data_IF_054024649618
#
_entry.id   IF_054024649618
#
_cell.length_a   1.000
_cell.length_b   1.000
_cell.length_c   1.000
_cell.angle_alpha   90.00
_cell.angle_beta   90.00
_cell.angle_gamma   90.00
#
_symmetry.space_group_name_H-M   'P 1'
#
loop_
_entity.id
_entity.type
_entity.pdbx_description
1 polymer ?
#
# COMPACT_ATOMS: atom_id res chain seq x y z
N UNK A 1 -2.55 -2.29 -5.90
CA UNK A 1 -1.70 -3.10 -4.58
C UNK A 1 -2.38 -2.45 -3.58
N UNK A 2 -3.26 -2.73 -2.95
CA UNK A 2 -3.64 -2.16 -1.85
C UNK A 2 -3.16 -2.39 -0.19
N UNK A 3 -1.86 -2.77 -0.05
CA UNK A 3 -1.51 -2.89 1.55
C UNK A 3 -0.38 -1.08 1.03
N UNK A 4 -0.82 -0.56 2.54
CA UNK A 4 -0.15 0.35 2.69
C UNK A 4 1.28 0.95 2.73
N UNK A 5 2.11 1.71 2.89
CA UNK A 5 3.49 2.01 2.39
C UNK A 5 4.03 2.55 4.10
N UNK A 6 5.05 2.76 4.23
CA UNK A 6 5.53 3.46 5.59
C UNK A 6 5.01 2.89 7.12
N UNK A 7 5.89 2.50 7.59
CA UNK A 7 5.30 2.14 9.31
C UNK A 7 4.62 3.26 10.00
N UNK A 8 5.10 4.54 9.82
CA UNK A 8 4.25 5.62 10.36
C UNK A 8 2.77 5.51 10.21
N UNK A 9 2.84 5.30 8.68
CA UNK A 9 1.43 5.50 8.02
C UNK A 9 0.39 4.04 8.76
N UNK A 10 1.30 2.79 8.61
CA UNK A 10 0.50 1.53 9.19
C UNK A 10 -0.06 1.80 10.59
N UNK A 11 0.72 2.60 11.13
CA UNK A 11 0.55 2.47 12.52
C UNK A 11 -0.67 3.40 12.99
N UNK A 12 -1.21 4.55 11.75
CA UNK A 12 -2.12 5.25 11.71
C UNK A 12 -3.27 4.74 10.86
N UNK A 13 -3.10 3.22 10.91
CA UNK A 13 -4.14 2.93 9.95
C UNK A 13 -4.61 3.52 8.38
N UNK A 14 -3.25 3.79 8.06
CA UNK A 14 -3.26 4.10 6.65
C UNK A 14 -4.38 5.39 6.54
N UNK A 15 -4.44 6.61 7.25
CA UNK A 15 -5.17 7.46 7.45
C UNK A 15 -4.18 8.91 6.54
N UNK A 16 -3.20 8.57 5.68
CA UNK A 16 -2.57 9.40 5.30
C UNK A 16 -2.73 10.61 4.23
N UNK A 17 -4.15 10.47 3.62
CA UNK A 17 -4.34 10.97 2.27
C UNK A 17 -4.33 12.79 2.73
N UNK A 18 -4.72 13.22 3.68
CA UNK A 18 -5.10 14.25 3.95
C UNK A 18 -3.88 15.41 4.50
N UNK A 19 -2.69 14.22 4.77
CA UNK A 19 -1.60 15.32 5.82
C UNK A 19 -0.07 14.41 5.82
N UNK A 20 0.15 13.55 4.53
CA UNK A 20 1.26 13.38 3.98
C UNK A 20 1.79 14.39 3.67
N UNK A 21 3.46 14.89 3.83
CA UNK A 21 4.15 15.61 3.61
C UNK A 21 5.46 15.50 3.49
N UNK A 22 5.97 14.04 2.96
CA UNK A 22 7.01 13.93 3.13
C UNK A 22 7.46 12.73 1.70
N UNK A 23 8.57 12.53 1.44
CA UNK A 23 8.70 11.17 0.44
C UNK A 23 8.08 10.48 -0.20
N UNK A 24 7.31 9.68 1.12
CA UNK A 24 5.65 8.80 1.03
C UNK A 24 4.66 9.32 0.70
N UNK A 25 4.45 11.27 0.51
CA UNK A 25 3.81 11.27 -0.38
C UNK A 25 3.12 10.96 -1.86
N UNK A 26 4.32 10.65 -2.43
CA UNK A 26 4.06 9.67 -3.78
C UNK A 26 3.07 9.13 -3.78
N UNK A 27 3.31 8.09 -3.06
CA UNK A 27 2.38 6.68 -2.67
C UNK A 27 0.96 7.64 -2.01
N UNK A 28 0.83 7.97 -0.83
CA UNK A 28 -0.28 8.34 0.07
C UNK A 28 -1.28 9.37 -0.76
N UNK A 29 -0.70 10.78 -1.51
CA UNK A 29 -1.37 11.51 -2.33
C UNK A 29 -0.22 12.77 -2.86
N UNK A 30 -0.09 12.59 -4.12
CA UNK A 30 1.29 13.58 -4.46
C UNK A 30 1.32 14.95 -4.22
N UNK A 31 0.24 15.19 -3.99
CA UNK A 31 0.04 16.58 -3.72
C UNK A 31 0.69 16.67 -2.24
N UNK A 32 0.95 16.30 -1.48
CA UNK A 32 1.51 16.53 -0.52
C UNK A 32 3.38 16.16 -0.65
N UNK A 33 3.59 16.16 -1.67
CA UNK A 33 5.22 16.46 -2.25
C UNK A 33 5.45 17.95 -2.15
N UNK A 34 4.19 18.82 -2.20
CA UNK A 34 4.12 20.03 -2.25
C UNK A 34 5.06 20.63 -0.94
N UNK A 35 4.59 19.87 0.20
CA UNK A 35 5.35 20.37 1.88
C UNK A 35 6.56 19.96 1.94
N UNK A 36 7.26 19.25 1.27
CA UNK A 36 8.63 18.65 0.75
C UNK A 36 9.85 19.99 0.67
N UNK A 37 10.33 19.68 2.29
CA UNK A 37 11.54 21.04 1.96
C UNK A 37 12.87 20.66 1.52
N UNK A 38 13.26 19.92 1.76
CA UNK A 38 14.48 19.10 1.23
C UNK A 38 14.49 17.78 0.14
N UNK A 39 15.82 17.66 -0.04
CA UNK A 39 15.60 16.31 -0.87
C UNK A 39 15.25 14.84 0.36
N UNK A 40 14.24 13.98 0.32
CA UNK A 40 14.22 13.16 1.44
C UNK A 40 14.11 11.18 0.43
N UNK A 41 14.94 10.32 1.07
CA UNK A 41 14.46 9.26 0.64
C UNK A 41 14.20 8.27 1.68
N UNK A 42 13.03 7.46 1.31
CA UNK A 42 12.66 6.77 2.54
C UNK A 42 12.87 4.69 2.08
N UNK A 43 12.96 3.99 2.65
CA UNK A 43 13.28 2.80 2.77
C UNK A 43 12.23 1.93 3.56
N UNK A 44 11.44 1.06 3.31
CA UNK A 44 10.54 0.10 4.02
C UNK A 44 10.62 -1.22 4.02
N UNK A 45 10.68 -1.79 4.89
CA UNK A 45 10.59 -3.38 4.53
C UNK A 45 9.58 -4.00 5.62
N UNK A 46 8.43 -5.05 5.26
CA UNK A 46 7.79 -5.49 5.86
C UNK A 46 7.40 -7.54 5.25
N UNK A 47 7.52 -7.74 6.99
CA UNK A 47 7.26 -9.35 6.93
C UNK A 47 6.00 -9.63 7.24
N UNK A 48 5.18 -10.20 6.02
CA UNK A 48 3.98 -10.68 6.31
C UNK A 48 3.59 -11.84 6.51
N UNK A 49 2.55 -12.97 6.85
CA UNK A 49 2.18 -14.09 7.05
C UNK A 49 3.26 -14.90 7.51
N UNK A 50 3.99 -14.80 8.89
CA UNK A 50 5.02 -15.48 9.44
C UNK A 50 6.33 -15.29 8.84
N UNK A 51 6.47 -14.54 7.53
CA UNK A 51 7.51 -14.02 7.05
C UNK A 51 7.67 -15.09 5.69
N UNK A 52 6.48 -15.32 5.31
CA UNK A 52 6.47 -16.26 3.69
C UNK A 52 5.78 -15.10 2.99
N UNK A 53 5.16 -13.70 3.30
CA UNK A 53 5.25 -13.13 2.05
C UNK A 53 6.16 -11.36 2.38
N UNK A 54 6.78 -10.97 1.55
CA UNK A 54 7.75 -9.97 1.92
C UNK A 54 7.01 -8.68 1.41
N UNK A 55 7.14 -7.52 1.31
CA UNK A 55 7.28 -6.31 0.70
C UNK A 55 7.61 -5.17 1.44
N UNK A 56 8.69 -4.65 0.55
CA UNK A 56 9.84 -3.83 0.25
C UNK A 56 9.51 -2.53 -0.16
N UNK A 57 10.09 -1.15 0.08
CA UNK A 57 9.33 -0.11 -0.39
C UNK A 57 10.43 0.67 -0.33
N UNK A 58 11.00 1.75 -1.85
CA UNK A 58 11.67 2.69 -1.89
C UNK A 58 10.93 3.65 -2.22
N UNK A 59 11.56 4.88 -2.18
CA UNK A 59 11.20 6.21 -2.35
C UNK A 59 12.51 7.54 -2.36
N UNK A 60 13.00 8.40 -2.97
CA UNK A 60 13.01 9.67 -3.33
C UNK A 60 12.25 10.44 -4.22
N UNK A 61 12.44 11.85 -3.45
CA UNK A 61 12.08 13.13 -3.55
C UNK A 61 12.09 14.40 -3.49
N UNK A 62 12.38 15.13 -3.84
CA UNK A 62 12.46 16.39 -4.04
C UNK A 62 12.17 17.84 -4.45
N UNK A 63 12.12 18.76 -4.27
CA UNK A 63 11.56 19.94 -4.47
C UNK A 63 12.08 20.39 -5.87
N UNK A 64 11.58 20.76 -6.79
CA UNK A 64 11.96 21.31 -8.12
C UNK A 64 12.30 22.90 -7.59
N UNK A 65 11.01 23.67 -7.28
CA UNK A 65 11.37 25.44 -6.73
C UNK A 65 10.08 25.02 -5.77
N UNK A 66 9.42 26.69 -5.49
CA UNK A 66 9.23 26.77 -4.38
C UNK A 66 7.38 26.54 -4.38
N UNK A 67 7.10 25.77 -6.11
CA UNK A 67 6.32 25.58 -6.33
C UNK A 67 5.78 24.34 -7.19
N UNK A 68 6.99 23.73 -6.90
CA UNK A 68 6.46 22.12 -7.94
C UNK A 68 7.71 21.42 -7.03
N UNK A 69 7.66 20.32 -7.28
CA UNK A 69 7.86 19.05 -6.56
C UNK A 69 7.87 18.04 -7.50
N UNK A 70 8.62 16.69 -7.42
CA UNK A 70 8.62 15.39 -8.27
C UNK A 70 9.16 14.10 -7.30
N UNK A 71 8.56 13.14 -7.73
CA UNK A 71 9.37 11.70 -6.49
C UNK A 71 9.34 10.59 -7.45
N UNK A 72 10.03 9.64 -7.02
CA UNK A 72 10.06 8.30 -7.67
C UNK A 72 10.31 7.36 -6.56
N UNK A 73 9.02 5.81 -6.88
CA UNK A 73 8.92 5.07 -5.76
C UNK A 73 9.67 4.04 -6.52
N UNK A 74 9.63 2.48 -5.72
CA UNK A 74 9.58 1.09 -6.49
C UNK A 74 8.70 0.32 -4.83
N UNK A 75 7.85 -0.32 -5.81
CA UNK A 75 7.35 -0.99 -4.40
C UNK A 75 7.53 -2.72 -4.97
N UNK A 76 8.05 -3.51 -4.06
CA UNK A 76 7.78 -5.30 -4.42
C UNK A 76 6.75 -5.89 -3.05
N UNK A 77 6.08 -6.57 -3.86
CA UNK A 77 5.63 -7.52 -2.68
C UNK A 77 6.01 -8.60 -3.65
N UNK A 78 6.14 -9.86 -2.93
CA UNK A 78 6.65 -10.89 -3.49
C UNK A 78 6.70 -12.44 -2.42
N UNK A 79 6.51 -13.45 -2.95
CA UNK A 79 6.82 -15.27 -1.99
C UNK A 79 8.00 -15.59 -3.03
N UNK A 80 8.70 -15.89 -2.47
CA UNK A 80 10.08 -16.20 -2.82
C UNK A 80 10.26 -17.72 -2.40
N UNK A 81 10.81 -19.00 -3.08
CA UNK A 81 10.66 -20.59 -2.67
C UNK A 81 9.70 -21.14 -2.72
N UNK A 82 8.71 -20.89 -3.25
CA UNK A 82 7.16 -21.40 -3.65
C UNK A 82 7.49 -23.15 -4.68
N UNK A 83 7.49 -24.01 -3.73
CA UNK A 83 7.77 -25.26 -3.77
C UNK A 83 6.40 -26.09 -5.18
N UNK A 84 7.36 -26.12 -6.18
CA UNK A 84 6.44 -26.53 -7.70
C UNK A 84 6.25 -27.96 -7.61
N UNK A 85 5.43 -28.64 -7.63
CA UNK A 85 5.15 -29.84 -7.50
C UNK A 85 4.25 -30.61 -8.32
N UNK A 86 4.19 -29.73 -9.78
CA UNK A 86 3.38 -30.13 -10.90
C UNK A 86 3.83 -31.74 -11.93
N UNK A 87 5.50 -32.02 -11.35
CA UNK A 87 6.13 -33.18 -11.96
C UNK A 87 6.14 -33.97 -11.02
N UNK A 88 5.34 -34.06 -9.72
CA UNK A 88 6.57 -34.68 -8.66
C UNK A 88 5.52 -36.71 -8.93
N UNK A 89 4.64 -36.26 -9.60
CA UNK A 89 3.73 -37.63 -9.59
C UNK A 89 4.05 -37.68 -11.55
N UNK A 90 4.71 -39.09 -11.62
CA UNK A 90 5.13 -38.93 -13.25
C UNK A 90 3.50 -40.09 -13.73
N UNK A 91 3.63 -39.96 -15.06
CA UNK A 91 2.74 -40.75 -15.73
C UNK A 91 2.27 -42.13 -15.66
N UNK A 92 3.27 -43.15 -14.72
CA UNK A 92 2.90 -44.31 -13.86
C UNK A 92 2.26 -44.43 -12.88
N UNK A 93 2.04 -43.21 -12.23
CA UNK A 93 1.55 -42.77 -10.95
C UNK A 93 2.73 -42.89 -9.80
N UNK A 94 4.47 -43.00 -10.38
CA UNK A 94 5.30 -42.87 -9.20
C UNK A 94 5.60 -42.02 -8.78
N UNK A 95 6.22 -41.69 -7.51
CA UNK A 95 6.48 -40.38 -6.82
C UNK A 95 7.73 -40.12 -6.82
N UNK A 96 8.60 -38.98 -7.52
CA UNK A 96 9.59 -38.55 -7.53
C UNK A 96 9.71 -36.94 -6.92
N UNK A 97 10.93 -37.24 -5.77
CA UNK A 97 10.49 -35.99 -4.71
C UNK A 97 11.92 -34.74 -5.55
N UNK A 98 13.21 -35.42 -6.68
CA UNK A 98 13.74 -35.66 -7.13
C UNK A 98 13.41 -34.18 -8.26
N UNK A 99 12.37 -34.03 -8.55
CA UNK A 99 11.16 -33.46 -9.89
C UNK A 99 10.62 -32.49 -9.09
N UNK A 100 10.66 -32.25 -7.51
CA UNK A 100 10.51 -30.70 -6.89
C UNK A 100 11.14 -29.40 -7.06
N UNK A 101 10.67 -28.64 -7.88
CA UNK A 101 11.83 -27.22 -8.34
C UNK A 101 11.27 -26.27 -7.30
N UNK A 102 11.67 -25.03 -6.81
CA UNK A 102 11.31 -23.95 -6.37
C UNK A 102 10.82 -22.74 -7.80
N UNK A 103 9.80 -22.32 -7.56
CA UNK A 103 9.90 -20.66 -8.05
C UNK A 103 9.57 -19.31 -7.04
N UNK A 104 9.20 -18.32 -7.65
CA UNK A 104 9.07 -16.93 -6.50
C UNK A 104 7.99 -16.62 -7.33
N UNK A 105 7.01 -15.42 -7.51
CA UNK A 105 6.01 -14.84 -7.37
C UNK A 105 6.50 -13.12 -6.90
N UNK A 106 6.14 -12.07 -7.82
CA UNK A 106 6.80 -10.86 -7.42
C UNK A 106 6.07 -9.93 -8.33
N UNK A 107 4.99 -9.07 -7.84
CA UNK A 107 4.66 -8.06 -7.95
C UNK A 107 5.36 -6.70 -8.04
N UNK A 108 6.00 -5.92 -8.91
CA UNK A 108 6.57 -4.77 -8.23
C UNK A 108 6.02 -3.69 -9.10
N UNK A 109 6.02 -2.48 -8.31
CA UNK A 109 5.42 -1.31 -9.15
C UNK A 109 6.27 0.28 -8.77
N UNK A 110 6.75 0.56 -10.19
CA UNK A 110 7.30 1.95 -9.87
C UNK A 110 6.16 3.38 -10.00
N UNK A 111 6.61 4.07 -9.55
CA UNK A 111 5.42 5.44 -9.63
C UNK A 111 6.55 6.14 -9.90
N UNK A 112 5.99 7.56 -10.76
CA UNK A 112 6.65 8.64 -10.91
C UNK A 112 5.16 9.54 -10.37
N UNK A 113 5.80 10.58 -9.51
CA UNK A 113 5.14 11.05 -8.87
C UNK A 113 5.64 13.20 -9.57
N UNK A 114 4.63 13.81 -10.20
CA UNK A 114 4.64 15.03 -9.60
C UNK A 114 3.16 16.21 -8.50
N UNK A 115 4.16 16.97 -8.36
CA UNK A 115 3.34 17.98 -7.84
C UNK A 115 3.53 19.36 -7.68
N UNK A 116 2.08 20.31 -7.46
CA UNK A 116 2.13 21.40 -7.73
C UNK A 116 1.34 22.32 -7.23
N UNK A 117 1.59 23.95 -6.74
CA UNK A 117 0.33 24.76 -6.11
C UNK A 117 -0.18 25.21 -7.19
N UNK A 118 -1.31 25.39 -6.25
CA UNK A 118 -2.61 26.35 -7.02
C UNK A 118 -2.44 27.79 -6.85
N UNK A 119 -3.26 28.65 -7.53
CA UNK A 119 -3.30 30.12 -7.11
C UNK A 119 -4.22 30.21 -6.13
N UNK A 120 -4.54 29.15 -5.57
CA UNK A 120 -5.30 29.19 -3.93
C UNK A 120 -4.52 28.63 -2.47
N UNK A 121 -4.20 29.99 -1.36
CA UNK A 121 -3.52 29.57 -0.50
C UNK A 121 -4.18 28.52 -0.04
N UNK A 122 -2.77 27.51 0.20
CA UNK A 122 -3.02 25.72 0.85
C UNK A 122 -3.41 24.89 0.17
N UNK A 123 -3.78 24.84 -1.36
CA UNK A 123 -4.51 24.13 -2.18
C UNK A 123 -3.34 23.70 -3.23
N UNK A 124 -2.96 22.62 -3.08
CA UNK A 124 -1.81 21.76 -4.12
C UNK A 124 -2.52 20.52 -5.08
N UNK A 125 -2.16 20.46 -5.45
CA UNK A 125 -2.39 19.04 -6.66
C UNK A 125 -1.20 18.10 -6.95
N UNK A 126 -1.13 16.87 -7.04
CA UNK A 126 -0.60 15.94 -7.66
C UNK A 126 -0.71 14.99 -8.60
N UNK A 127 -0.21 14.13 -9.47
CA UNK A 127 -0.30 13.41 -10.71
C UNK A 127 0.84 12.09 -10.08
N UNK A 128 0.17 10.99 -10.40
CA UNK A 128 0.97 9.86 -10.52
C UNK A 128 0.98 9.18 -12.14
N UNK A 129 2.26 8.68 -12.35
CA UNK A 129 1.90 7.79 -13.56
C UNK A 129 2.75 6.39 -12.32
N UNK A 130 2.41 5.82 -13.25
CA UNK A 130 2.16 3.80 -12.58
C UNK A 130 2.35 3.09 -13.48
N UNK A 131 3.58 2.44 -13.19
CA UNK A 131 4.19 1.10 -13.94
C UNK A 131 4.26 -0.08 -13.03
N UNK A 132 3.28 -1.26 -13.99
CA UNK A 132 3.06 -2.33 -12.69
C UNK A 132 3.77 -3.22 -13.44
N UNK A 133 4.86 -4.32 -12.87
CA UNK A 133 5.06 -5.59 -13.42
C UNK A 133 5.00 -6.51 -12.31
N UNK A 134 3.98 -7.72 -13.18
CA UNK A 134 3.76 -8.89 -11.99
C UNK A 134 4.49 -10.38 -12.80
N UNK A 135 4.73 -11.51 -12.03
CA UNK A 135 5.90 -12.32 -12.08
C UNK A 135 4.92 -13.21 -11.74
N UNK A 136 5.03 -14.47 -12.30
CA UNK A 136 4.83 -15.90 -11.04
C UNK A 136 5.30 -16.78 -12.18
N UNK A 137 6.35 -16.74 -11.28
CA UNK A 137 7.57 -17.88 -11.99
C UNK A 137 7.90 -17.81 -13.32
N UNK A 138 8.00 -18.84 -13.66
CA UNK A 138 8.31 -18.96 -15.22
C UNK A 138 6.77 -19.12 -15.70
N UNK A 139 5.70 -19.02 -15.36
CA UNK A 139 4.16 -19.73 -16.01
C UNK A 139 3.66 -18.58 -16.68
N UNK A 140 3.67 -17.55 -15.72
CA UNK A 140 3.01 -15.74 -16.82
C UNK A 140 3.98 -14.46 -16.23
N UNK A 141 3.56 -13.63 -16.85
CA UNK A 141 4.01 -12.32 -16.39
C UNK A 141 3.16 -11.47 -16.97
N UNK A 142 2.91 -10.22 -16.48
CA UNK A 142 2.23 -8.66 -17.10
C UNK A 142 2.72 -7.25 -16.78
N UNK A 143 2.22 -6.51 -17.51
CA UNK A 143 2.72 -5.44 -17.56
C UNK A 143 1.27 -4.51 -17.70
N UNK A 144 1.48 -3.69 -16.50
CA UNK A 144 0.49 -2.37 -16.22
C UNK A 144 0.78 -0.94 -16.30
N UNK A 145 -0.20 0.02 -16.87
CA UNK A 145 -0.12 1.25 -16.73
C UNK A 145 -1.34 1.65 -15.94
N UNK A 146 -1.27 2.99 -15.18
CA UNK A 146 -2.14 3.62 -14.48
C UNK A 146 -1.77 5.02 -13.90
N UNK A 147 -2.54 5.71 -13.67
CA UNK A 147 -2.67 7.05 -12.89
C UNK A 147 -3.50 7.68 -12.46
N UNK A 148 -3.06 7.91 -11.04
CA UNK A 148 -3.96 9.00 -9.83
C UNK A 148 -3.87 9.98 -9.74
N UNK A 149 -4.63 11.22 -9.07
CA UNK A 149 -4.63 12.02 -9.49
C UNK A 149 -4.98 12.62 -7.45
N UNK A 150 -3.76 13.47 -6.63
CA UNK A 150 -4.25 13.98 -5.56
C UNK A 150 -4.79 15.24 -5.10
N UNK A 151 -5.05 15.46 -4.34
CA UNK A 151 -5.51 17.15 -4.29
C UNK A 151 -5.26 17.25 -2.23
N UNK A 152 -4.83 18.18 -2.28
CA UNK A 152 -4.67 18.49 -0.38
C UNK A 152 -5.03 20.07 -0.10
N UNK A 153 -5.67 20.27 0.91
CA UNK A 153 -6.00 21.91 1.14
C UNK A 153 -5.69 21.86 2.82
N UNK A 154 -5.09 22.95 2.92
CA UNK A 154 -4.89 23.62 4.39
C UNK A 154 -5.71 24.50 4.70
N UNK A 155 -6.48 24.33 5.71
CA UNK A 155 -7.28 25.96 5.72
C UNK A 155 -7.64 25.73 7.95
N UNK A 156 -7.13 27.28 8.14
CA UNK A 156 -7.46 27.18 9.65
C UNK A 156 -6.98 25.97 10.38
N UNK A 157 -5.82 25.52 10.13
CA UNK A 157 -4.98 24.21 11.07
C UNK A 157 -5.89 22.95 10.69
N UNK A 158 -7.21 23.05 9.54
CA UNK A 158 -7.42 21.49 9.01
C UNK A 158 -6.62 21.54 7.99
N UNK A 159 -6.65 20.06 7.77
CA UNK A 159 -6.19 19.58 6.53
C UNK A 159 -7.19 18.13 5.87
N UNK A 160 -7.76 18.64 4.32
CA UNK A 160 -8.53 18.17 3.74
C UNK A 160 -7.42 17.24 2.68
N UNK A 161 -7.82 16.12 2.35
CA UNK A 161 -6.83 15.29 1.17
C UNK A 161 -8.40 14.66 0.30
N UNK A 162 -8.17 14.58 -1.20
CA UNK A 162 -8.78 14.23 -2.12
C UNK A 162 -7.46 13.11 -2.56
N UNK A 163 -7.54 11.90 -2.80
CA UNK A 163 -6.99 10.73 -3.90
C UNK A 163 -7.62 10.11 -4.69
N UNK A 164 -7.46 9.93 -6.07
CA UNK A 164 -8.32 8.98 -6.99
C UNK A 164 -7.18 8.26 -7.42
N UNK A 165 -6.96 6.77 -6.94
CA UNK A 165 -6.56 6.10 -7.42
C UNK A 165 -6.61 5.12 -9.02
N UNK A 166 -5.86 5.44 -9.63
CA UNK A 166 -6.35 4.13 -11.16
C UNK A 166 -7.11 5.06 -11.64
N UNK A 167 -7.28 6.55 -11.66
CA UNK A 167 -8.41 6.78 -12.37
C UNK A 167 -8.84 6.74 -13.92
N UNK A 168 -7.80 6.08 -14.44
CA UNK A 168 -8.04 5.82 -16.11
C UNK A 168 -8.35 4.19 -15.79
N UNK A 169 -8.41 3.84 -15.00
CA UNK A 169 -8.76 2.44 -15.04
C UNK A 169 -7.26 1.61 -15.13
N UNK A 170 -6.39 0.71 -14.06
CA UNK A 170 -5.58 0.26 -14.15
C UNK A 170 -5.60 -1.05 -15.52
N UNK A 171 -4.87 -0.87 -16.47
CA UNK A 171 -4.91 -2.12 -17.75
C UNK A 171 -3.67 -2.66 -17.14
N UNK A 172 -3.62 -3.95 -17.34
CA UNK A 172 -2.73 -4.90 -17.34
C UNK A 172 -2.76 -6.27 -18.06
N UNK A 173 -2.10 -6.50 -18.96
CA UNK A 173 -1.69 -7.20 -19.56
C UNK A 173 -1.00 -8.57 -19.61
N UNK A 174 -1.45 -10.03 -19.43
CA UNK A 174 -1.14 -11.23 -18.80
C UNK A 174 -0.01 -11.64 -20.51
N UNK A 175 0.89 -12.13 -20.32
CA UNK A 175 1.62 -13.31 -21.08
C UNK A 175 1.46 -14.49 -20.48
N UNK A 176 1.10 -15.25 -21.07
CA UNK A 176 1.07 -17.05 -20.55
C UNK A 176 2.05 -17.76 -21.01
N UNK A 177 2.92 -18.33 -20.44
CA UNK A 177 3.86 -19.40 -21.68
C UNK A 177 3.64 -20.78 -21.30
N UNK A 178 2.77 -20.89 -22.61
CA UNK A 178 1.84 -22.23 -22.77
C UNK A 178 2.39 -23.36 -22.83
N UNK A 179 3.87 -23.58 -22.71
CA UNK A 179 4.53 -24.42 -22.73
C UNK A 179 4.24 -25.23 -20.60
N UNK A 180 4.78 -24.06 -20.32
CA UNK A 180 4.59 -24.60 -18.89
C UNK A 180 2.97 -24.31 -18.22
N UNK A 181 2.13 -23.77 -19.02
CA UNK A 181 0.68 -23.53 -18.61
C UNK A 181 0.75 -24.96 -18.72
N UNK A 182 0.78 -26.31 -20.03
CA UNK A 182 0.56 -27.12 -20.73
C UNK A 182 0.89 -28.48 -19.53
N UNK A 183 2.52 -28.24 -18.99
CA UNK A 183 2.53 -29.05 -17.82
C UNK A 183 1.73 -29.29 -16.59
N UNK A 184 1.31 -28.09 -16.21
CA UNK A 184 0.08 -27.59 -15.19
C UNK A 184 -1.16 -28.46 -15.58
N UNK A 185 -1.29 -28.06 -16.82
CA UNK A 185 -3.09 -28.97 -17.01
C UNK A 185 -2.61 -30.11 -17.35
N UNK A 186 -1.49 -30.88 -17.99
CA UNK A 186 -1.26 -32.24 -17.71
C UNK A 186 -1.55 -33.23 -15.82
N UNK A 187 -0.81 -32.51 -15.35
CA UNK A 187 -0.77 -32.51 -14.15
C UNK A 187 -2.36 -32.91 -13.22
N UNK A 188 -3.12 -32.50 -13.75
CA UNK A 188 -4.01 -31.90 -13.08
C UNK A 188 -5.67 -32.31 -13.95
N UNK A 189 -6.40 -33.75 -13.52
CA UNK A 189 -7.19 -34.20 -14.67
C UNK A 189 -8.39 -33.79 -13.57
N UNK A 190 -8.99 -33.07 -15.24
CA UNK A 190 -11.07 -32.67 -15.23
C UNK A 190 -11.02 -31.46 -14.79
N UNK A 191 -10.24 -30.38 -14.22
CA UNK A 191 -10.20 -28.73 -14.16
C UNK A 191 -10.19 -28.10 -15.12
N UNK A 192 -10.80 -27.24 -15.73
CA UNK A 192 -10.91 -25.91 -16.65
C UNK A 192 -9.55 -25.36 -17.47
N UNK A 193 -9.22 -26.08 -18.96
CA UNK A 193 -8.66 -26.70 -19.44
C UNK A 193 -8.48 -25.14 -19.99
N UNK A 194 -9.06 -24.04 -20.07
CA UNK A 194 -9.29 -22.51 -20.82
C UNK A 194 -7.71 -21.49 -20.72
N UNK A 195 -7.08 -21.78 -21.98
CA UNK A 195 -5.36 -20.32 -20.56
C UNK A 195 -6.65 -19.17 -19.97
N UNK A 196 -6.26 -18.70 -19.05
CA UNK A 196 -6.40 -17.76 -18.66
C UNK A 196 -6.98 -16.32 -19.31
N UNK A 197 -8.07 -15.34 -18.83
CA UNK A 197 -7.82 -14.39 -19.83
C UNK A 197 -6.71 -13.83 -19.65
N UNK A 198 -6.48 -12.77 -20.83
CA UNK A 198 -4.89 -12.31 -21.07
C UNK A 198 -4.80 -10.71 -20.69
N UNK A 199 -6.04 -10.05 -20.32
CA UNK A 199 -6.52 -8.66 -19.90
C UNK A 199 -6.65 -9.01 -18.58
N UNK A 200 -6.54 -7.69 -17.63
CA UNK A 200 -6.83 -7.76 -16.13
C UNK A 200 -7.29 -6.26 -15.72
N UNK A 201 -8.12 -5.86 -15.36
CA UNK A 201 -8.77 -4.55 -15.37
C UNK A 201 -8.56 -4.30 -13.29
N UNK A 202 -7.83 -3.10 -13.35
CA UNK A 202 -8.77 -2.57 -11.77
C UNK A 202 -9.17 -1.14 -12.12
N UNK A 203 -10.22 -1.06 -11.31
CA UNK A 203 -11.21 -0.06 -11.30
C UNK A 203 -10.74 1.12 -10.14
N UNK A 204 -11.17 2.13 -10.84
CA UNK A 204 -10.72 3.43 -9.96
C UNK A 204 -11.32 3.33 -8.57
N UNK A 205 -10.30 4.01 -7.57
CA UNK A 205 -10.54 4.36 -5.90
C UNK A 205 -10.62 5.50 -5.58
N UNK A 206 -11.61 6.16 -4.73
CA UNK A 206 -11.28 7.16 -4.03
C UNK A 206 -11.48 7.45 -2.52
N UNK A 207 -10.47 8.10 -2.65
CA UNK A 207 -10.29 8.00 -0.48
C UNK A 207 -9.86 9.80 -0.30
N UNK A 208 -11.02 9.88 0.75
CA UNK A 208 -11.19 11.23 1.54
C UNK A 208 -10.80 11.66 2.82
N UNK A 209 -10.08 12.32 3.01
CA UNK A 209 -9.45 12.18 4.40
C UNK A 209 -9.48 13.73 4.65
N UNK A 210 -9.54 13.74 6.37
CA UNK A 210 -9.84 15.18 7.02
C UNK A 210 -8.29 14.91 8.14
N UNK A 211 -7.50 15.76 8.84
CA UNK A 211 -7.00 15.67 9.86
C UNK A 211 -6.50 16.84 10.73
N UNK A 212 -5.86 16.84 11.47
CA UNK A 212 -5.66 18.64 12.37
C UNK A 212 -4.70 17.90 13.34
N UNK A 213 -3.89 18.76 13.76
CA UNK A 213 -2.72 18.30 14.31
C UNK A 213 -3.05 20.15 15.80
N UNK A 214 -3.23 19.37 16.80
CA UNK A 214 -3.68 20.31 18.11
C UNK A 214 -1.94 20.00 18.96
N UNK A 215 -1.55 21.44 19.72
CA UNK A 215 -0.18 21.30 20.27
C UNK A 215 -1.01 21.52 21.55
N UNK A 216 -0.98 20.80 23.04
CA UNK A 216 -1.19 20.54 23.93
C UNK A 216 -0.41 21.53 24.60
N UNK A 217 0.93 21.33 24.15
CA UNK A 217 1.63 22.56 24.67
C UNK A 217 2.94 22.39 24.04
N UNK A 218 4.08 23.50 24.53
CA UNK A 218 5.32 23.75 23.58
C UNK A 218 5.87 22.06 23.10
N UNK A 219 5.35 21.31 24.07
CA UNK A 219 6.46 19.67 23.99
C UNK A 219 5.64 18.53 23.29
N UNK A 220 4.34 18.79 23.26
CA UNK A 220 3.45 17.82 22.92
C UNK A 220 2.52 18.33 21.72
N UNK A 221 1.76 17.22 21.05
CA UNK A 221 1.15 17.53 19.78
C UNK A 221 0.57 16.35 19.57
N UNK A 222 -1.14 16.65 19.55
CA UNK A 222 -1.77 15.09 18.80
C UNK A 222 -2.29 15.68 17.24
N UNK A 223 -2.03 14.46 16.63
CA UNK A 223 -2.58 14.49 15.72
C UNK A 223 -3.77 13.58 15.74
N UNK A 224 -4.87 13.73 15.14
CA UNK A 224 -6.47 13.06 14.54
C UNK A 224 -6.39 13.30 13.05
N UNK A 225 -6.76 11.89 12.76
CA UNK A 225 -6.86 11.73 11.35
C UNK A 225 -8.27 11.00 11.01
N UNK A 226 -8.65 10.84 9.89
CA UNK A 226 -9.97 10.06 9.59
C UNK A 226 -9.83 10.34 7.80
N UNK A 227 -9.89 9.01 7.53
CA UNK A 227 -10.01 8.63 5.90
C UNK A 227 -11.45 7.61 5.68
N UNK A 228 -12.14 8.14 4.68
CA UNK A 228 -13.09 6.99 3.65
C UNK A 228 -12.45 6.81 2.44
N UNK A 229 -12.51 5.14 2.19
CA UNK A 229 -11.65 4.66 1.34
C UNK A 229 -13.28 4.58 0.50
N UNK A 230 -13.36 5.08 -0.62
CA UNK A 230 -14.40 4.39 -1.59
C UNK A 230 -14.38 3.20 -2.62
N UNK A 231 -14.61 2.19 -3.07
CA UNK A 231 -14.55 1.72 -3.53
C UNK A 231 -16.16 1.42 -4.73
N UNK A 232 -16.01 1.36 -6.02
CA UNK A 232 -17.33 1.29 -7.15
C UNK A 232 -17.35 0.28 -7.71
N UNK A 233 -17.18 -0.66 -6.84
CA UNK A 233 -17.49 -2.22 -6.68
C UNK A 233 -18.59 -3.03 -5.24
N UNK A 234 -19.19 -4.00 -5.46
CA UNK A 234 -19.42 -4.72 -4.31
C UNK A 234 -18.12 -5.21 -3.39
N UNK A 235 -17.99 -5.08 -2.45
CA UNK A 235 -17.26 -5.76 -1.79
C UNK A 235 -17.66 -6.17 -0.28
N UNK A 236 -16.23 -6.65 0.75
CA UNK A 236 -16.58 -6.74 2.22
C UNK A 236 -16.87 -5.63 3.18
N UNK A 237 -16.83 -4.50 2.88
CA UNK A 237 -16.71 -3.30 3.01
C UNK A 237 -17.50 -2.93 4.27
N UNK A 238 -17.71 -1.89 5.21
CA UNK A 238 -18.37 -2.15 6.46
C UNK A 238 -19.82 -1.61 6.05
N UNK A 239 -19.58 -0.70 4.45
CA UNK A 239 -21.29 -0.40 3.96
C UNK A 239 -20.65 -1.05 2.32
N UNK A 240 -21.36 -1.11 2.18
CA UNK A 240 -21.44 -2.10 0.77
C UNK A 240 -22.80 -2.42 -0.04
N UNK A 241 -22.36 -1.78 -1.30
CA UNK A 241 -23.86 -2.37 -2.00
C UNK A 241 -23.16 -2.33 -3.81
N UNK A 242 -24.35 -2.60 -4.33
CA UNK A 242 -23.76 -3.38 -5.83
C UNK A 242 -22.97 -2.10 -6.55
N UNK A 243 -22.90 -0.94 -5.98
CA UNK A 243 -21.64 0.05 -6.72
C UNK A 243 -21.00 1.13 -6.28
N UNK A 244 -21.31 0.36 -4.95
CA UNK A 244 -20.05 1.29 -3.85
C UNK A 244 -20.10 1.00 -2.82
N UNK A 245 -18.86 0.80 -2.47
CA UNK A 245 -18.57 0.02 -0.37
C UNK A 245 -17.60 1.31 -0.45
N UNK A 246 -18.00 1.18 0.82
CA UNK A 246 -17.01 2.64 1.99
C UNK A 246 -16.48 1.39 3.04
N UNK A 247 -15.33 2.01 3.26
CA UNK A 247 -14.32 1.23 4.12
C UNK A 247 -13.70 2.87 5.27
N UNK A 248 -14.23 3.38 6.76
CA UNK A 248 -13.72 4.61 7.14
C UNK A 248 -12.60 3.73 7.88
N UNK A 249 -11.64 4.75 8.30
CA UNK A 249 -10.54 4.63 9.14
C UNK A 249 -10.35 5.35 9.81
N UNK A 250 -9.35 5.43 11.45
CA UNK A 250 -9.36 6.75 11.90
C UNK A 250 -7.79 6.35 12.60
N UNK A 251 -6.98 6.89 12.72
CA UNK A 251 -5.60 7.63 13.59
C UNK A 251 -5.55 8.50 13.81
N UNK A 252 -4.48 8.30 15.28
CA UNK A 252 -3.75 8.89 16.49
C UNK A 252 -2.68 9.37 16.42
N UNK A 253 -2.39 10.51 16.81
CA UNK A 253 -0.52 10.10 16.95
C UNK A 253 -0.05 11.12 17.97
N UNK A 254 0.76 10.81 18.84
CA UNK A 254 0.68 11.34 19.80
C UNK A 254 2.77 11.87 19.84
N UNK A 255 3.12 13.26 19.66
CA UNK A 255 4.26 13.48 19.26
C UNK A 255 4.70 14.11 20.60
N UNK A 256 5.91 14.24 20.79
CA UNK A 256 6.82 14.72 21.87
C UNK A 256 8.08 15.37 21.59
N UNK A 257 8.00 16.10 21.76
CA UNK A 257 9.41 17.31 21.04
C UNK A 257 9.76 17.25 19.80
N UNK A 258 8.66 16.91 18.92
CA UNK A 258 8.82 16.14 17.38
C UNK A 258 9.95 14.76 17.60
N UNK A 259 10.23 14.27 18.26
CA UNK A 259 11.68 13.36 18.83
C UNK A 259 11.02 12.20 18.71
N UNK A 260 9.83 11.97 19.24
CA UNK A 260 9.06 10.57 19.69
C UNK A 260 7.75 10.48 19.20
N UNK A 261 7.07 9.27 18.71
CA UNK A 261 5.83 9.64 18.11
C UNK A 261 4.95 8.27 18.73
N UNK A 262 4.05 8.10 19.57
CA UNK A 262 3.22 6.90 19.82
C UNK A 262 1.75 7.30 18.76
N UNK A 263 1.61 6.11 17.97
CA UNK A 263 0.49 6.11 17.05
C UNK A 263 -0.15 5.02 17.20
N UNK A 264 -1.57 5.24 16.98
CA UNK A 264 -2.82 4.35 17.02
C UNK A 264 -3.55 4.70 15.87
N UNK A 265 -4.23 3.63 15.42
CA UNK A 265 -4.88 4.00 14.21
C UNK A 265 -5.79 2.40 14.55
N UNK A 266 -7.56 2.42 13.77
CA UNK A 266 -8.25 1.44 13.57
C UNK A 266 -8.96 1.34 12.41
N UNK A 267 -8.72 0.53 10.83
CA UNK A 267 -9.54 0.31 9.83
C UNK A 267 -9.75 -1.03 9.30
N UNK A 268 -9.96 -1.43 8.07
CA UNK A 268 -10.12 -2.46 7.85
C UNK A 268 -11.64 -3.40 8.00
N UNK A 269 -12.70 -2.44 8.33
CA UNK A 269 -13.48 -2.45 8.77
C UNK A 269 -14.81 -3.86 8.03
N UNK A 270 -14.47 -5.23 8.29
CA UNK A 270 -15.59 -5.92 7.18
C UNK A 270 -16.48 -6.96 7.59
N UNK A 271 -17.28 -6.86 6.41
CA UNK A 271 -18.36 -7.78 7.28
C UNK A 271 -18.00 -9.05 6.87
N UNK A 272 -17.55 -10.38 7.77
CA UNK A 272 -17.84 -11.28 7.30
C UNK A 272 -18.98 -12.41 7.72
N UNK A 273 -19.37 -13.26 6.76
CA UNK A 273 -20.26 -14.19 6.98
C UNK A 273 -19.81 -14.96 7.87
N UNK A 274 -20.41 -15.63 9.13
CA UNK A 274 -19.96 -17.14 9.47
C UNK A 274 -20.63 -17.98 8.89
N UNK A 275 -20.29 -19.53 9.40
CA UNK A 275 -20.91 -20.95 8.77
C UNK A 275 -22.09 -20.75 9.53
N UNK A 276 -21.96 -19.82 10.42
CA UNK A 276 -24.11 -20.17 11.00
C UNK A 276 -24.56 -19.33 10.41
N UNK A 277 -24.67 -18.82 9.42
CA UNK A 277 -25.45 -17.33 8.47
C UNK A 277 -25.01 -16.37 9.49
N UNK A 278 -24.45 -16.07 10.31
CA UNK A 278 -24.88 -14.91 11.16
C UNK A 278 -23.47 -13.93 10.64
N UNK A 279 -23.64 -12.56 10.53
CA UNK A 279 -22.67 -11.46 9.72
C UNK A 279 -21.87 -11.21 11.11
N UNK A 280 -20.86 -10.88 11.34
CA UNK A 280 -19.76 -10.63 12.40
C UNK A 280 -18.77 -9.03 11.77
N UNK A 281 -18.88 -8.23 11.90
CA UNK A 281 -18.17 -6.88 11.87
C UNK A 281 -16.54 -7.14 12.17
N UNK A 282 -16.01 -7.38 11.66
CA UNK A 282 -14.27 -7.28 11.94
C UNK A 282 -13.53 -5.94 11.74
N UNK A 283 -12.32 -5.24 12.40
CA UNK A 283 -11.70 -4.19 12.49
C UNK A 283 -10.30 -4.70 12.69
N UNK A 284 -9.53 -3.70 12.30
CA UNK A 284 -7.74 -3.75 12.26
C UNK A 284 -7.52 -2.66 13.27
N UNK A 285 -6.66 -3.30 14.52
CA UNK A 285 -6.05 -2.58 14.96
C UNK A 285 -4.69 -2.32 14.65
N UNK A 286 -4.04 -0.94 14.75
CA UNK A 286 -2.51 -1.24 13.98
C UNK A 286 -2.25 0.10 15.33
N UNK A 287 -0.47 -0.32 16.08
CA UNK A 287 -0.07 0.31 16.65
C UNK A 287 1.13 0.86 16.04
N UNK A 288 1.96 1.76 16.50
CA UNK A 288 3.40 2.08 15.94
C UNK A 288 4.23 3.03 16.88
N UNK A 289 5.42 2.93 16.81
CA UNK A 289 6.49 3.70 16.80
C UNK A 289 7.43 4.91 16.45
N UNK A 290 7.43 5.58 16.54
CA UNK A 290 8.27 6.47 15.52
C UNK A 290 9.62 7.07 16.46
N UNK A 291 10.79 7.68 15.79
CA UNK A 291 11.66 8.16 16.22
C UNK A 291 12.55 9.04 15.35
N UNK A 292 12.59 10.27 15.69
CA UNK A 292 12.95 11.12 14.85
C UNK A 292 14.51 12.18 15.45
N UNK A 293 15.41 12.39 14.81
CA UNK A 293 16.64 13.12 15.12
C UNK A 293 17.31 13.62 14.50
N UNK A 294 17.82 15.00 13.76
CA UNK A 294 18.49 15.45 12.83
C UNK A 294 18.60 15.00 11.65
N UNK A 295 16.91 14.87 11.07
CA UNK A 295 16.53 14.72 9.56
C UNK A 295 16.89 13.29 9.63
N UNK A 296 16.81 12.17 10.45
CA UNK A 296 16.75 11.06 10.03
C UNK A 296 15.11 10.57 11.13
N UNK A 297 14.52 9.77 10.51
CA UNK A 297 13.66 8.99 11.30
C UNK A 297 13.41 7.64 10.85
N UNK A 298 13.30 7.05 11.92
CA UNK A 298 12.98 5.23 12.32
C UNK A 298 11.76 5.54 12.70
N UNK A 299 11.06 4.31 11.92
CA UNK A 299 9.33 4.01 12.30
C UNK A 299 9.28 2.11 12.39
N UNK A 300 8.54 2.37 13.21
CA UNK A 300 8.17 0.52 13.96
C UNK A 300 6.43 0.57 13.56
N UNK A 301 6.11 -0.46 12.93
CA UNK A 301 4.08 -0.45 13.44
C UNK A 301 4.32 -2.10 13.54
N UNK A 302 3.68 -2.28 14.33
CA UNK A 302 2.70 -3.48 14.62
C UNK A 302 0.79 -3.80 14.28
N UNK A 303 0.74 -4.51 13.02
CA UNK A 303 -0.68 -4.47 12.39
C UNK A 303 -1.64 -5.84 12.36
N UNK A 304 -2.20 -5.47 12.14
CA UNK A 304 -3.64 -6.88 12.57
C UNK A 304 -3.14 -7.27 13.44
N UNK A 305 -3.38 -6.35 15.10
CA UNK A 305 -3.17 -6.79 16.12
C UNK A 305 -4.49 -7.09 16.55
N UNK A 306 -5.08 -8.36 16.48
CA UNK A 306 -6.68 -8.85 16.06
C UNK A 306 -7.08 -10.03 15.17
N UNK A 307 -7.78 -10.83 15.59
CA UNK A 307 -8.30 -12.55 14.96
C UNK A 307 -8.81 -12.17 13.75
N UNK A 308 -8.13 -11.38 13.09
CA UNK A 308 -8.73 -11.16 11.40
C UNK A 308 -8.08 -12.08 10.84
N UNK A 309 -6.52 -12.59 11.02
CA UNK A 309 -5.70 -13.55 9.73
C UNK A 309 -5.39 -14.47 11.13
N UNK A 310 -4.94 -15.76 10.27
CA UNK A 310 -4.27 -16.37 10.61
C UNK A 310 -3.15 -16.74 10.96
N UNK A 311 -2.04 -15.20 10.56
CA UNK A 311 -0.99 -15.28 11.11
C UNK A 311 -1.07 -13.75 12.77
N UNK A 312 -0.73 -14.25 13.70
CA UNK A 312 -1.03 -13.14 14.33
C UNK A 312 -0.47 -11.78 14.19
N UNK A 313 0.08 -11.26 13.44
CA UNK A 313 0.40 -9.78 13.43
C UNK A 313 1.65 -9.64 12.51
N UNK A 314 1.63 -8.57 11.54
CA UNK A 314 2.92 -8.06 11.00
C UNK A 314 3.95 -6.97 11.31
N UNK A 315 5.10 -7.63 11.26
CA UNK A 315 6.07 -6.47 11.89
C UNK A 315 6.72 -5.26 10.79
N UNK A 316 6.52 -3.99 10.76
CA UNK A 316 7.09 -2.94 10.05
C UNK A 316 8.11 -2.21 10.19
N UNK A 317 8.88 -2.04 9.43
CA UNK A 317 9.96 -1.25 9.84
C UNK A 317 10.26 -0.08 8.27
N UNK A 318 10.47 0.78 9.19
CA UNK A 318 10.50 1.92 7.56
C UNK A 318 11.85 3.23 8.00
N UNK A 319 12.21 3.95 7.15
CA UNK A 319 13.15 4.51 7.38
C UNK A 319 12.93 5.47 6.63
N UNK A 320 12.62 7.10 7.24
CA UNK A 320 13.20 8.34 6.23
C UNK A 320 14.12 9.28 6.24
N UNK A 321 14.96 9.83 5.34
CA UNK A 321 16.35 10.63 5.83
C UNK A 321 16.22 11.54 4.92
N UNK A 322 16.49 12.82 5.67
CA UNK A 322 16.92 14.14 4.92
C UNK A 322 17.98 14.11 4.17
N UNK A 323 18.55 14.27 2.81
CA UNK A 323 19.50 14.03 2.35
C UNK A 323 20.54 15.09 2.03
N UNK A 324 20.16 16.06 3.17
CA UNK A 324 20.76 17.58 3.17
C UNK A 324 21.45 17.29 4.83
N UNK A 325 21.35 16.27 5.53
CA UNK A 325 22.20 16.02 6.59
C UNK A 325 23.81 15.55 6.13
N UNK A 326 24.22 15.32 5.20
CA UNK A 326 25.30 14.59 4.63
C UNK A 326 25.84 16.07 3.73
N UNK A 327 25.85 17.23 3.60
CA UNK A 327 26.20 18.51 3.46
C UNK A 327 26.93 19.14 4.40
#
# INVERSE_FOLDING_TARGET
>A
MAIGVDAAALGLSNTMVSHTHDVNSGYWNPAGLMNLKRKQAALMHASYFANIAQYDYAAYAMPIDENSAWGISMIRFGVDDILNTTQLIDSQGNIDYNRISLFSTADYGFTFSYARKLPITGLHYGVNTKIIRRIIGTFADSWGFGFDVGIQYQHNGWNYGVMIRDITTTYSVWTIDEKEYNTIKDAVDGQNQDLPESSEITLPKTQLGISKKFKLNNETSILTASNLNMRFDRTNDLISSDGLSIEPALGFELGYTDLVFLRAGVGNFQNSQQLDGKSKVGFQPNVGLGFQYKGIQVDYALTDLGNQSAALYSNIFSVKVDLSIFR
#
